data_IF_771032971720
#
_entry.id   IF_771032971720
#
_cell.length_a   1.000
_cell.length_b   1.000
_cell.length_c   1.000
_cell.angle_alpha   90.00
_cell.angle_beta   90.00
_cell.angle_gamma   90.00
#
_symmetry.space_group_name_H-M   'P 1'
#
loop_
_entity.id
_entity.type
_entity.pdbx_description
1 polymer ?
#
# COMPACT_ATOMS: atom_id res chain seq x y z
N UNK A 1 -5.65 3.91 -7.93
CA UNK A 1 -6.40 2.39 -7.31
C UNK A 1 -5.29 1.89 -6.64
N UNK A 2 -4.53 1.64 -6.59
CA UNK A 2 -3.40 0.71 -5.59
C UNK A 2 -3.92 1.09 -4.20
N UNK A 3 -3.73 2.67 -3.99
CA UNK A 3 -3.76 3.34 -2.29
C UNK A 3 -5.23 2.82 -2.04
N UNK A 4 -5.80 3.08 -3.03
CA UNK A 4 -7.72 2.83 -2.49
C UNK A 4 -7.85 1.16 -2.04
N UNK A 5 -7.21 0.65 -3.41
CA UNK A 5 -7.18 -0.77 -2.87
C UNK A 5 -6.48 -1.41 -1.57
N UNK A 6 -5.43 -0.92 -1.06
CA UNK A 6 -4.82 -1.20 -0.02
C UNK A 6 -5.68 -0.79 1.82
N UNK A 7 -6.20 0.58 1.44
CA UNK A 7 -7.44 1.13 2.23
C UNK A 7 -8.30 0.00 2.74
N UNK A 8 -9.06 0.35 1.46
CA UNK A 8 -10.42 -1.26 1.44
C UNK A 8 -10.09 -2.29 2.23
N UNK A 9 -8.83 -2.71 1.79
CA UNK A 9 -8.55 -4.09 2.29
C UNK A 9 -8.36 -3.58 3.96
N UNK A 10 -7.53 -3.24 4.18
CA UNK A 10 -7.76 -2.70 5.49
C UNK A 10 -8.90 -1.82 6.15
N UNK A 11 -9.93 -1.57 5.78
CA UNK A 11 -11.31 -1.34 6.12
C UNK A 11 -12.01 -2.60 6.67
N UNK A 12 -12.06 -4.35 5.53
CA UNK A 12 -12.52 -5.35 5.33
C UNK A 12 -11.86 -6.10 6.35
N UNK A 13 -10.60 -6.31 6.68
CA UNK A 13 -10.04 -6.95 7.59
C UNK A 13 -10.45 -6.19 9.08
N UNK A 14 -10.57 -4.98 8.59
CA UNK A 14 -10.90 -4.58 10.55
C UNK A 14 -12.24 -4.39 11.13
N UNK A 15 -13.02 -4.52 9.77
CA UNK A 15 -14.82 -5.06 10.06
C UNK A 15 -15.24 -6.78 10.33
N UNK A 16 -14.11 -7.30 9.54
CA UNK A 16 -13.98 -8.75 9.98
C UNK A 16 -13.70 -9.25 11.61
N UNK A 17 -12.28 -8.43 12.15
CA UNK A 17 -11.62 -8.23 13.49
C UNK A 17 -12.66 -7.65 14.28
N UNK A 18 -13.76 -7.19 14.16
CA UNK A 18 -14.49 -6.25 14.98
C UNK A 18 -13.88 -5.20 15.95
N UNK A 19 -12.74 -4.14 14.70
CA UNK A 19 -12.22 -2.96 15.11
C UNK A 19 -10.55 -3.01 16.29
N UNK A 20 -10.46 -4.69 16.09
CA UNK A 20 -8.98 -5.09 17.00
C UNK A 20 -7.63 -4.70 16.11
N UNK A 21 -8.27 -4.67 14.54
CA UNK A 21 -6.87 -4.42 13.70
C UNK A 21 -6.65 -3.33 13.47
N UNK A 22 -7.26 -2.37 13.24
CA UNK A 22 -6.37 -0.86 13.32
C UNK A 22 -6.37 -0.29 15.16
N UNK A 23 -6.43 -1.08 16.11
CA UNK A 23 -6.19 -0.65 17.24
C UNK A 23 -5.07 -1.35 17.84
N UNK A 24 -4.10 -2.35 16.77
CA UNK A 24 -3.31 -3.28 17.27
C UNK A 24 -2.46 -2.23 17.48
N UNK A 25 -1.76 -1.28 16.63
CA UNK A 25 -0.53 -0.42 16.66
C UNK A 25 -0.63 0.27 17.76
N UNK A 26 -1.61 0.93 18.72
CA UNK A 26 -1.14 1.60 19.64
C UNK A 26 -1.15 0.68 20.64
N UNK A 27 -2.08 -0.48 20.62
CA UNK A 27 -1.48 -1.51 21.75
C UNK A 27 -0.20 -1.79 21.89
N UNK A 28 0.23 -2.27 20.94
CA UNK A 28 1.62 -3.03 20.83
C UNK A 28 2.44 -1.96 21.38
N UNK A 29 2.58 -0.78 21.12
CA UNK A 29 3.38 0.46 21.52
C UNK A 29 3.32 0.66 22.98
N UNK A 30 1.58 -0.13 23.67
CA UNK A 30 1.60 0.78 25.01
C UNK A 30 2.21 -1.27 25.63
N UNK A 31 2.35 -2.22 25.45
CA UNK A 31 2.54 -3.32 25.78
C UNK A 31 4.52 -3.61 25.84
N UNK A 32 4.66 -2.61 24.80
CA UNK A 32 6.45 -3.45 24.06
C UNK A 32 7.40 -3.11 25.83
N UNK A 33 7.10 -2.72 26.78
CA UNK A 33 7.20 -3.13 28.14
C UNK A 33 7.44 -3.79 28.74
N UNK A 34 6.01 -4.56 28.52
CA UNK A 34 5.82 -5.89 29.24
C UNK A 34 6.63 -6.75 28.78
N UNK A 35 7.14 -7.80 30.01
CA UNK A 35 7.08 -9.50 29.95
C UNK A 35 6.31 -10.03 28.52
N UNK A 36 7.40 -10.61 28.09
CA UNK A 36 7.02 -11.92 27.33
C UNK A 36 5.89 -12.92 26.88
N UNK A 37 5.62 -13.39 28.39
CA UNK A 37 4.88 -14.16 29.09
C UNK A 37 3.26 -13.51 30.00
N UNK A 38 3.54 -12.38 29.70
CA UNK A 38 1.92 -11.62 30.11
C UNK A 38 1.57 -10.39 29.44
N UNK A 39 2.33 -10.41 28.06
CA UNK A 39 1.54 -10.19 26.92
C UNK A 39 0.41 -10.46 26.51
N UNK A 40 -0.84 -9.71 26.40
CA UNK A 40 -2.10 -9.88 26.42
C UNK A 40 -1.90 -9.03 24.63
N UNK A 41 -1.63 -9.91 23.84
CA UNK A 41 -1.81 -9.67 22.42
C UNK A 41 -3.72 -9.15 22.23
N UNK A 42 -3.82 -8.09 21.54
CA UNK A 42 -5.58 -7.98 21.50
C UNK A 42 -5.81 -9.28 20.02
N UNK A 43 -4.95 -10.10 19.15
CA UNK A 43 -5.02 -11.03 18.52
C UNK A 43 -5.85 -12.12 19.54
N UNK A 44 -5.39 -12.49 20.89
CA UNK A 44 -5.67 -13.16 21.63
C UNK A 44 -6.85 -13.35 22.33
N UNK A 45 -7.75 -12.44 21.79
CA UNK A 45 -9.10 -11.87 22.49
C UNK A 45 -10.07 -12.35 21.30
N UNK A 46 -9.49 -11.90 20.18
CA UNK A 46 -10.32 -12.48 18.89
C UNK A 46 -10.00 -13.98 18.43
N UNK A 47 -9.20 -14.47 18.39
CA UNK A 47 -8.37 -16.12 18.52
C UNK A 47 -8.44 -16.52 19.77
N UNK A 48 -9.02 -16.80 20.30
CA UNK A 48 -9.11 -17.80 21.65
C UNK A 48 -8.29 -19.18 21.36
N UNK A 49 -6.90 -19.47 22.01
CA UNK A 49 -6.35 -20.69 21.75
C UNK A 49 -6.61 -21.69 22.49
N UNK A 50 -7.57 -21.21 23.73
CA UNK A 50 -8.21 -22.14 24.72
C UNK A 50 -9.46 -21.87 25.03
N UNK A 51 -10.13 -22.99 25.21
CA UNK A 51 -12.02 -22.90 25.34
C UNK A 51 -12.33 -24.00 26.76
N UNK A 52 -13.12 -23.57 27.24
CA UNK A 52 -13.91 -24.72 28.10
C UNK A 52 -14.79 -25.24 27.03
N UNK A 53 -14.75 -26.70 27.06
CA UNK A 53 -15.56 -27.44 26.79
C UNK A 53 -16.59 -28.16 27.88
N UNK A 54 -17.95 -27.90 27.80
CA UNK A 54 -18.40 -29.08 28.40
C UNK A 54 -19.19 -30.23 28.30
N UNK A 55 -18.85 -31.28 28.53
CA UNK A 55 -19.29 -32.56 28.14
C UNK A 55 -20.12 -32.77 28.88
N UNK A 56 -21.91 -33.47 28.26
CA UNK A 56 -22.49 -34.00 29.09
C UNK A 56 -22.86 -35.83 29.00
N UNK A 57 -22.50 -36.72 30.00
CA UNK A 57 -22.65 -37.51 30.13
C UNK A 57 -24.07 -37.86 31.44
N UNK A 58 -24.69 -38.73 31.14
CA UNK A 58 -25.38 -39.64 31.76
C UNK A 58 -24.83 -40.75 32.71
N UNK A 59 -25.05 -40.29 33.99
CA UNK A 59 -24.75 -41.66 35.04
C UNK A 59 -25.69 -42.72 35.34
N UNK A 60 -25.46 -43.72 36.03
CA UNK A 60 -26.15 -45.05 35.94
C UNK A 60 -27.27 -44.61 36.89
N UNK A 61 -27.55 -43.31 37.27
CA UNK A 61 -29.00 -43.41 37.61
C UNK A 61 -29.67 -42.18 36.69
N UNK A 62 -28.94 -41.83 35.98
CA UNK A 62 -29.83 -41.38 34.45
C UNK A 62 -29.63 -39.83 34.82
N UNK A 63 -29.11 -39.61 35.86
CA UNK A 63 -28.97 -37.90 35.88
C UNK A 63 -27.89 -37.54 35.30
N UNK A 64 -27.86 -36.23 34.56
CA UNK A 64 -26.81 -35.19 33.40
C UNK A 64 -25.46 -34.74 34.33
N UNK A 65 -24.65 -35.45 34.32
CA UNK A 65 -23.50 -35.36 34.91
C UNK A 65 -22.04 -34.44 34.30
N UNK A 66 -22.29 -32.79 34.22
CA UNK A 66 -21.44 -31.98 33.72
C UNK A 66 -19.83 -32.28 34.14
N UNK A 67 -19.38 -32.51 32.69
CA UNK A 67 -17.56 -32.52 32.79
C UNK A 67 -16.94 -31.57 32.50
N UNK A 68 -16.56 -30.48 33.12
CA UNK A 68 -15.60 -29.58 32.28
C UNK A 68 -14.26 -29.83 31.62
N UNK A 69 -13.89 -29.81 30.53
CA UNK A 69 -12.35 -30.14 30.30
C UNK A 69 -11.66 -28.42 28.95
N UNK A 70 -10.33 -28.64 29.79
CA UNK A 70 -9.86 -27.60 28.19
C UNK A 70 -9.48 -28.18 27.44
N UNK A 71 -9.98 -27.23 26.44
CA UNK A 71 -9.76 -27.38 25.05
C UNK A 71 -9.00 -26.99 24.39
N UNK A 72 -7.63 -26.95 22.91
CA UNK A 72 -7.00 -26.49 22.76
C UNK A 72 -7.79 -26.23 20.96
N UNK A 73 -7.69 -24.78 20.28
CA UNK A 73 -7.92 -24.73 18.98
C UNK A 73 -6.82 -24.39 18.22
N UNK A 74 -6.72 -25.60 17.53
CA UNK A 74 -5.13 -24.97 16.85
C UNK A 74 -5.51 -24.53 15.26
N UNK A 75 -6.64 -24.35 15.06
CA UNK A 75 -6.88 -22.88 14.03
C UNK A 75 -6.52 -21.75 14.45
N UNK A 76 -7.07 -21.22 15.71
CA UNK A 76 -6.63 -20.26 16.25
C UNK A 76 -5.44 -19.68 16.73
N UNK A 77 -4.78 -20.75 16.21
CA UNK A 77 -3.61 -20.03 16.64
C UNK A 77 -2.74 -19.85 15.06
N UNK A 78 -3.06 -20.50 14.67
CA UNK A 78 -2.71 -20.18 13.14
C UNK A 78 -3.40 -19.02 12.64
N UNK A 79 -4.40 -18.56 12.59
CA UNK A 79 -5.06 -17.46 12.17
C UNK A 79 -4.50 -16.32 13.03
N UNK A 80 -4.18 -16.50 14.23
CA UNK A 80 -3.70 -15.25 15.30
C UNK A 80 -2.05 -15.31 14.18
N UNK A 81 -1.19 -16.02 14.00
CA UNK A 81 -0.15 -15.79 13.58
C UNK A 81 -0.07 -15.45 11.36
N UNK A 82 -1.04 -15.70 11.06
CA UNK A 82 -1.16 -15.46 10.02
C UNK A 82 -1.69 -13.93 10.36
N UNK A 83 -2.37 -13.32 10.65
CA UNK A 83 -3.25 -12.49 11.12
C UNK A 83 -2.47 -10.98 11.49
N UNK A 84 -0.97 -11.33 12.34
CA UNK A 84 0.07 -10.71 12.73
C UNK A 84 0.64 -10.50 11.53
N UNK A 85 0.53 -11.27 10.93
CA UNK A 85 1.93 -11.34 9.32
C UNK A 85 1.26 -9.80 8.70
N UNK A 86 -0.18 -10.51 8.89
CA UNK A 86 -0.76 -9.72 7.55
C UNK A 86 -0.82 -7.90 7.89
N UNK A 87 -1.09 -7.86 9.24
CA UNK A 87 -0.64 -6.56 9.85
C UNK A 87 0.15 -5.53 9.45
N UNK A 88 1.65 -6.22 9.59
CA UNK A 88 2.62 -5.89 9.47
C UNK A 88 2.92 -5.46 7.70
N UNK A 89 2.40 -6.70 6.91
CA UNK A 89 2.15 -6.26 5.53
C UNK A 89 1.87 -5.39 5.06
N UNK A 90 0.51 -5.38 5.50
CA UNK A 90 -0.74 -4.22 4.88
C UNK A 90 -0.16 -2.78 5.24
N UNK A 91 0.79 -2.61 6.65
CA UNK A 91 1.15 -1.39 6.77
C UNK A 91 2.25 -1.04 6.11
N UNK A 92 3.14 -1.74 5.69
CA UNK A 92 3.79 -1.92 4.35
C UNK A 92 3.76 -1.01 3.32
N UNK A 93 3.02 -2.32 2.38
CA UNK A 93 2.10 -1.35 1.66
C UNK A 93 1.24 -0.38 1.49
N UNK A 94 0.74 0.10 2.64
CA UNK A 94 -0.17 1.52 2.81
C UNK A 94 1.13 2.59 2.66
N UNK A 95 2.12 2.34 3.41
CA UNK A 95 3.17 3.48 3.29
C UNK A 95 4.07 3.29 1.80
N UNK A 96 4.12 2.21 1.50
CA UNK A 96 4.67 2.40 -0.26
C UNK A 96 3.83 3.02 -1.16
N UNK A 97 2.46 2.68 -1.16
CA UNK A 97 1.72 3.42 -1.96
C UNK A 97 1.28 4.61 -1.59
N UNK A 98 1.51 5.14 -0.19
CA UNK A 98 1.05 5.91 0.34
C UNK A 98 2.33 7.43 -0.02
N UNK A 99 3.68 6.81 0.34
CA UNK A 99 5.00 7.44 -0.51
C UNK A 99 4.86 7.66 -2.30
N UNK A 100 4.40 7.01 -2.77
CA UNK A 100 4.18 6.53 -4.28
C UNK A 100 2.97 7.67 -5.02
N UNK A 101 2.19 7.41 -3.68
CA UNK A 101 1.26 8.77 -4.13
C UNK A 101 1.52 9.84 -3.44
N UNK A 102 2.22 10.31 -2.96
CA UNK A 102 2.39 11.85 -2.44
C UNK A 102 3.55 12.01 -3.25
N UNK A 103 4.32 11.20 -3.91
CA UNK A 103 5.56 11.65 -4.94
C UNK A 103 4.72 12.39 -6.37
N UNK A 104 3.94 11.11 -7.03
CA UNK A 104 2.98 11.69 -7.57
C UNK A 104 2.75 13.12 -7.50
N UNK A 105 2.12 12.99 -6.17
CA UNK A 105 0.84 14.67 -5.73
C UNK A 105 1.99 15.52 -6.13
N UNK A 106 2.71 15.32 -5.40
CA UNK A 106 4.14 16.44 -5.07
C UNK A 106 4.39 17.01 -6.78
N UNK A 107 5.00 15.94 -7.69
CA UNK A 107 4.79 16.36 -9.11
C UNK A 107 3.90 17.42 -9.62
N UNK A 108 2.66 16.40 -9.22
CA UNK A 108 1.38 17.59 -9.35
C UNK A 108 1.39 19.34 -9.61
N UNK A 109 1.26 19.09 -8.38
CA UNK A 109 1.11 20.59 -7.09
C UNK A 109 2.83 21.10 -7.88
N UNK A 110 4.05 20.57 -7.72
CA UNK A 110 5.09 21.65 -8.12
C UNK A 110 5.39 21.36 -9.56
N UNK A 111 5.63 22.10 -10.57
CA UNK A 111 5.81 22.29 -12.15
C UNK A 111 6.95 22.16 -12.42
N UNK A 112 8.06 22.89 -11.27
CA UNK A 112 9.50 23.20 -11.08
C UNK A 112 10.16 21.71 -11.28
N UNK A 113 9.24 20.74 -10.32
CA UNK A 113 9.75 19.39 -10.18
C UNK A 113 9.65 18.48 -10.86
N UNK A 114 8.63 18.89 -12.20
CA UNK A 114 8.15 18.17 -13.60
C UNK A 114 9.29 18.31 -14.59
N UNK A 115 9.91 19.19 -14.61
CA UNK A 115 11.18 19.72 -15.49
C UNK A 115 12.14 18.62 -15.04
N UNK A 116 12.63 19.00 -13.54
CA UNK A 116 13.82 18.02 -12.69
C UNK A 116 13.68 16.80 -13.03
N UNK A 117 12.87 16.51 -12.74
CA UNK A 117 12.33 14.74 -12.70
C UNK A 117 12.57 13.72 -14.82
N UNK A 118 12.58 14.97 -15.55
CA UNK A 118 11.94 14.49 -16.92
C UNK A 118 13.27 14.45 -17.23
N UNK A 119 14.03 15.92 -16.83
CA UNK A 119 15.47 16.19 -17.08
C UNK A 119 16.77 15.01 -16.76
N UNK A 120 16.14 14.59 -15.61
CA UNK A 120 17.03 13.52 -14.41
C UNK A 120 17.06 12.40 -15.52
N UNK A 121 15.74 11.66 -16.28
CA UNK A 121 15.78 10.53 -17.10
C UNK A 121 16.25 11.03 -18.33
N UNK A 122 15.71 11.95 -18.97
CA UNK A 122 16.74 12.17 -20.93
C UNK A 122 17.60 13.06 -20.53
N UNK A 123 18.53 12.64 -19.87
CA UNK A 123 19.74 13.15 -19.64
C UNK A 123 20.73 13.44 -20.74
N UNK A 124 20.10 12.50 -22.12
CA UNK A 124 20.90 12.58 -23.72
C UNK A 124 20.54 13.91 -24.36
N UNK A 125 18.87 14.45 -23.90
CA UNK A 125 18.11 14.88 -24.69
C UNK A 125 18.51 16.41 -24.04
N UNK A 126 18.56 17.32 -25.49
CA UNK A 126 18.68 18.89 -25.56
C UNK A 126 18.19 19.84 -24.45
N UNK A 127 18.45 20.72 -23.56
CA UNK A 127 17.56 21.05 -22.52
C UNK A 127 16.48 22.28 -22.96
N UNK A 128 16.92 22.78 -24.05
CA UNK A 128 16.27 24.09 -24.25
C UNK A 128 14.73 23.30 -25.47
N UNK A 129 14.64 22.37 -25.98
CA UNK A 129 13.90 21.77 -26.83
C UNK A 129 13.14 21.16 -25.65
N UNK A 130 13.86 20.57 -24.43
CA UNK A 130 12.38 19.56 -23.52
C UNK A 130 12.00 20.77 -22.77
N UNK A 131 12.60 22.24 -22.43
CA UNK A 131 11.77 23.02 -21.78
C UNK A 131 11.10 23.81 -22.68
N UNK A 132 11.13 23.76 -23.59
CA UNK A 132 10.22 24.40 -24.77
C UNK A 132 8.63 23.03 -25.00
N UNK A 133 9.07 22.39 -24.95
CA UNK A 133 7.90 21.26 -25.00
C UNK A 133 7.35 21.35 -23.57
N UNK A 134 7.69 21.34 -22.30
CA UNK A 134 7.33 20.92 -21.28
C UNK A 134 6.59 22.50 -20.76
N UNK A 135 7.35 23.77 -21.17
CA UNK A 135 6.28 24.96 -21.39
C UNK A 135 4.84 24.94 -21.96
N UNK A 136 4.80 24.39 -23.37
CA UNK A 136 4.00 24.85 -24.10
C UNK A 136 2.54 23.76 -23.66
N UNK A 137 3.25 22.56 -23.34
CA UNK A 137 2.35 21.38 -22.78
C UNK A 137 1.21 21.09 -21.72
N UNK A 138 -0.03 20.61 -21.62
CA UNK A 138 -0.41 20.28 -20.41
C UNK A 138 -0.34 19.52 -20.05
N UNK A 139 -0.73 19.01 -18.50
CA UNK A 139 -0.34 17.98 -17.78
C UNK A 139 -0.44 16.66 -17.65
N UNK A 140 -1.52 16.08 -18.92
CA UNK A 140 -1.75 15.17 -19.38
C UNK A 140 -0.66 15.01 -20.69
N UNK A 141 -0.54 15.79 -21.39
CA UNK A 141 0.67 15.71 -22.12
C UNK A 141 1.97 15.55 -21.68
N UNK A 142 2.13 16.09 -20.75
CA UNK A 142 3.56 15.81 -20.01
C UNK A 142 4.14 14.57 -19.49
N UNK A 143 2.46 14.27 -19.00
CA UNK A 143 2.70 12.11 -18.36
C UNK A 143 2.99 11.50 -19.71
N UNK A 144 2.19 11.71 -20.34
CA UNK A 144 2.31 10.96 -21.78
C UNK A 144 4.37 10.89 -22.21
N UNK A 145 4.72 12.24 -21.58
CA UNK A 145 6.08 12.12 -22.06
C UNK A 145 7.11 11.52 -21.12
N UNK A 146 6.23 11.83 -19.81
CA UNK A 146 7.38 11.01 -18.69
C UNK A 146 7.08 9.48 -18.71
N UNK A 147 6.02 9.23 -19.39
CA UNK A 147 6.03 7.33 -19.59
C UNK A 147 6.74 7.02 -20.67
N UNK A 148 6.80 7.89 -21.97
CA UNK A 148 7.52 7.20 -22.69
C UNK A 148 9.12 7.29 -22.23
N UNK A 149 9.45 8.50 -21.85
CA UNK A 149 10.87 8.65 -20.51
C UNK A 149 11.11 7.23 -20.20
N UNK A 150 10.06 6.68 -19.90
CA UNK A 150 10.60 5.49 -18.40
C UNK A 150 10.36 3.89 -19.56
N UNK A 151 9.60 3.61 -20.53
CA UNK A 151 9.94 2.93 -21.35
C UNK A 151 10.56 2.71 -22.44
N UNK A 152 11.06 4.11 -23.01
CA UNK A 152 11.82 3.97 -24.10
C UNK A 152 13.55 4.39 -23.77
N UNK A 153 14.61 3.71 -24.23
CA UNK A 153 15.48 3.39 -24.12
C UNK A 153 16.29 5.36 -24.31
N UNK A 154 16.73 5.98 -23.52
CA UNK A 154 17.57 7.03 -23.86
C UNK A 154 18.23 7.77 -25.02
N UNK A 155 18.49 6.84 -26.08
CA UNK A 155 19.05 7.22 -27.18
C UNK A 155 17.66 7.53 -28.42
N UNK A 156 16.72 6.65 -28.12
CA UNK A 156 15.19 6.58 -28.94
C UNK A 156 14.65 7.78 -28.35
N UNK A 157 14.13 8.11 -26.94
CA UNK A 157 13.82 9.00 -26.17
C UNK A 157 14.39 10.07 -26.34
N UNK A 158 15.32 10.75 -26.99
CA UNK A 158 16.15 11.40 -28.07
C UNK A 158 15.57 11.92 -29.01
N UNK A 159 15.77 10.74 -30.01
CA UNK A 159 15.27 10.63 -31.64
C UNK A 159 14.39 11.35 -31.39
N UNK A 160 12.85 11.07 -30.77
CA UNK A 160 11.85 10.91 -31.00
C UNK A 160 11.65 12.70 -30.23
N UNK A 161 12.19 13.22 -29.00
CA UNK A 161 11.98 13.98 -29.03
C UNK A 161 12.23 15.36 -29.36
N UNK A 162 13.18 15.01 -30.25
CA UNK A 162 14.05 15.95 -31.80
C UNK A 162 12.70 16.25 -32.82
N UNK A 163 12.28 14.86 -33.01
CA UNK A 163 11.92 15.03 -33.95
C UNK A 163 10.23 15.86 -33.96
N UNK A 164 10.19 15.62 -32.67
CA UNK A 164 8.75 16.51 -31.64
C UNK A 164 9.13 17.88 -32.12
N UNK A 165 10.00 18.12 -31.40
CA UNK A 165 10.97 19.94 -31.67
C UNK A 165 10.42 20.26 -33.17
N UNK A 166 11.25 19.58 -33.65
CA UNK A 166 11.54 20.18 -35.25
C UNK A 166 9.80 20.19 -36.00
N UNK A 167 8.78 19.56 -35.75
CA UNK A 167 7.29 19.36 -36.26
C UNK A 167 6.67 20.50 -35.66
N UNK A 168 7.01 20.78 -34.15
CA UNK A 168 6.45 22.10 -33.28
C UNK A 168 6.91 23.35 -33.87
N UNK A 169 7.79 23.44 -34.27
CA UNK A 169 8.50 24.33 -35.05
C UNK A 169 7.54 24.52 -36.43
N UNK A 170 7.67 23.87 -37.13
CA UNK A 170 7.53 23.89 -38.72
C UNK A 170 5.82 24.39 -38.47
N UNK A 171 4.86 23.46 -37.27
CA UNK A 171 3.63 24.10 -37.22
C UNK A 171 3.54 25.47 -36.97
N UNK A 172 4.48 26.37 -36.19
CA UNK A 172 4.42 27.49 -35.41
C UNK A 172 4.82 28.35 -36.40
N UNK A 173 5.63 28.14 -37.85
CA UNK A 173 5.47 28.94 -38.99
C UNK A 173 4.06 28.90 -40.11
N UNK A 174 3.62 27.81 -40.17
CA UNK A 174 2.25 27.71 -40.92
C UNK A 174 1.04 28.46 -40.07
N UNK A 175 1.29 28.87 -39.16
CA UNK A 175 0.74 30.12 -38.66
C UNK A 175 0.52 31.86 -38.40
N UNK A 176 1.24 31.38 -39.31
CA UNK A 176 1.83 33.20 -39.52
C UNK A 176 1.31 32.93 -40.92
#
# INVERSE_FOLDING_TARGET
MNFVNVIGQIFFMDAFLGGEFSTYEYKVLQFTNWDWSVRNDPMIKVFPRLTKCTFHRYGSSGDVQRHDAMCILPINIINEKIYVFLWFWFIILAVLSGLALAYRGFIVFFPRSRFLVTRSRARLVNQDYLESIIKKYKLGDWLLLDLLSRNLDPLNFRDVVNDFARKLDEKSLDNI
#
